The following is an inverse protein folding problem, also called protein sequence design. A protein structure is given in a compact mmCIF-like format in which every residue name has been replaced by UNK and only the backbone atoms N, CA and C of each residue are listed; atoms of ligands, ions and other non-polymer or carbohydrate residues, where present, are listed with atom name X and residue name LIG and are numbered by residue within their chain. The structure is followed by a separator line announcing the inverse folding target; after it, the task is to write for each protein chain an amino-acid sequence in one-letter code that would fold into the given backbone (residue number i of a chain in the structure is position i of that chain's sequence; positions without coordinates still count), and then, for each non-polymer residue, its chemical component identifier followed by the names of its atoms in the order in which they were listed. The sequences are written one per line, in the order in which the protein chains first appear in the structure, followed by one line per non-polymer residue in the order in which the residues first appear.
data_IF_759421276221
#
_entry.id   IF_759421276221
#
_cell.length_a   1.000
_cell.length_b   1.000
_cell.length_c   1.000
_cell.angle_alpha   90.00
_cell.angle_beta   90.00
_cell.angle_gamma   90.00
#
_symmetry.space_group_name_H-M   'P 1'
#
loop_
_entity.id
_entity.type
_entity.pdbx_description
1 polymer ?
#
# COMPACT_ATOMS: atom_id res chain seq x y z
N UNK A 1 30.24 -3.47 27.96
CA UNK A 1 29.54 -4.58 26.76
C UNK A 1 28.03 -3.92 26.54
N UNK A 2 27.74 -3.10 27.10
CA UNK A 2 26.21 -2.56 26.38
C UNK A 2 26.45 -1.94 25.47
N UNK A 3 27.16 -1.08 25.13
CA UNK A 3 27.22 -0.26 23.80
C UNK A 3 27.50 -1.00 22.07
N UNK A 4 27.55 -2.36 22.92
CA UNK A 4 27.04 -3.30 21.52
C UNK A 4 25.49 -3.59 21.40
N UNK A 5 25.30 -4.08 22.20
CA UNK A 5 23.62 -4.14 22.43
C UNK A 5 22.76 -3.24 21.90
N UNK A 6 23.18 -1.76 21.97
CA UNK A 6 22.56 -0.75 22.08
C UNK A 6 22.90 -0.57 20.20
N UNK A 7 24.06 -0.63 19.76
CA UNK A 7 24.48 -0.53 18.03
C UNK A 7 23.68 -1.55 17.50
N UNK A 8 23.68 -2.85 18.12
CA UNK A 8 23.06 -4.11 17.07
C UNK A 8 21.50 -3.65 17.36
N UNK A 9 20.80 -2.66 18.44
CA UNK A 9 19.61 -2.50 17.98
C UNK A 9 18.69 -1.50 17.16
N UNK A 10 20.05 -0.72 17.27
CA UNK A 10 20.03 0.47 16.47
C UNK A 10 20.21 0.63 14.83
N UNK A 11 21.36 -0.77 14.85
CA UNK A 11 21.33 -1.96 13.62
C UNK A 11 20.16 -2.13 12.69
N UNK A 12 19.55 -2.69 13.58
CA UNK A 12 18.08 -3.62 13.39
C UNK A 12 16.62 -2.65 13.22
N UNK A 13 17.09 -0.95 13.45
CA UNK A 13 15.80 0.09 13.55
C UNK A 13 16.20 0.99 11.82
N UNK A 14 17.20 0.48 11.51
CA UNK A 14 17.70 1.72 10.25
C UNK A 14 18.25 0.64 8.97
N UNK A 15 17.07 -0.05 8.40
CA UNK A 15 17.32 -0.94 7.22
C UNK A 15 15.90 -0.44 6.35
N UNK A 16 15.54 0.46 6.56
CA UNK A 16 14.28 0.80 5.45
C UNK A 16 14.65 2.15 4.56
N UNK A 17 15.55 2.18 4.01
CA UNK A 17 15.99 3.32 3.51
C UNK A 17 15.01 3.32 1.60
N UNK A 18 14.68 2.06 1.56
CA UNK A 18 13.95 2.06 0.34
C UNK A 18 12.26 1.61 0.86
N UNK A 19 11.49 2.07 -0.19
CA UNK A 19 10.07 1.72 -0.01
C UNK A 19 9.94 0.27 0.06
N UNK A 20 9.49 -0.01 1.24
CA UNK A 20 8.48 -1.74 1.29
C UNK A 20 7.73 -2.12 0.33
N UNK A 21 6.89 -0.98 -0.42
CA UNK A 21 6.05 -1.46 -1.31
C UNK A 21 6.06 -0.93 -2.76
N UNK A 22 6.69 -2.34 -3.63
CA UNK A 22 7.32 -1.61 -4.90
C UNK A 22 6.47 -1.52 -6.15
N UNK A 23 5.16 -2.48 -5.98
CA UNK A 23 3.65 -2.63 -6.86
C UNK A 23 2.63 -2.36 -6.43
N UNK A 24 1.73 -1.49 -7.04
CA UNK A 24 0.42 -1.56 -6.72
C UNK A 24 -0.18 -2.91 -6.91
N UNK A 25 0.07 -3.27 -7.21
CA UNK A 25 -0.14 -5.62 -7.19
C UNK A 25 -0.31 -6.06 -6.28
N UNK A 26 1.05 -5.54 -5.16
CA UNK A 26 1.39 -6.03 -3.78
C UNK A 26 0.04 -5.52 -3.33
N UNK A 27 -0.95 -6.31 -3.05
CA UNK A 27 -2.04 -6.52 -2.49
C UNK A 27 -2.85 -7.24 -2.82
N UNK A 28 -4.33 -7.47 -2.00
CA UNK A 28 -4.87 -8.55 -2.23
C UNK A 28 -5.87 -8.61 -3.16
N UNK A 29 -6.07 -9.25 -3.85
CA UNK A 29 -6.92 -9.59 -5.04
C UNK A 29 -8.34 -8.85 -5.16
N UNK A 30 -9.01 -9.21 -4.10
CA UNK A 30 -10.56 -8.61 -3.29
C UNK A 30 -10.25 -6.85 -3.30
N UNK A 31 -9.51 -6.50 -3.51
CA UNK A 31 -9.26 -5.02 -3.07
C UNK A 31 -9.55 -3.97 -4.61
N UNK A 32 -8.76 -4.80 -5.59
CA UNK A 32 -9.26 -4.93 -7.09
C UNK A 32 -10.62 -5.07 -7.54
N UNK A 33 -11.06 -6.27 -7.18
CA UNK A 33 -12.61 -6.28 -7.43
C UNK A 33 -13.81 -5.89 -6.68
N UNK A 34 -12.98 -4.97 -5.29
CA UNK A 34 -13.93 -4.38 -4.70
C UNK A 34 -13.91 -2.96 -5.68
N UNK A 35 -12.71 -2.27 -5.74
CA UNK A 35 -12.46 -1.18 -6.46
C UNK A 35 -13.11 -0.62 -7.86
N UNK A 36 -13.03 -1.84 -8.68
CA UNK A 36 -13.81 -1.65 -9.72
C UNK A 36 -15.38 -1.41 -9.63
N UNK A 37 -16.34 -2.50 -8.87
CA UNK A 37 -17.81 -2.11 -8.03
C UNK A 37 -17.75 -1.01 -8.08
N UNK A 38 -17.11 -0.33 -7.05
CA UNK A 38 -16.84 0.95 -6.21
C UNK A 38 -17.11 2.18 -7.59
N UNK A 39 -16.35 1.75 -8.36
CA UNK A 39 -15.71 2.98 -9.44
C UNK A 39 -17.35 2.98 -10.43
N UNK A 40 -17.92 2.09 -10.61
CA UNK A 40 -19.12 1.29 -11.17
C UNK A 40 -20.40 2.07 -10.55
N UNK A 41 -20.35 2.04 -9.79
CA UNK A 41 -21.58 2.26 -8.86
C UNK A 41 -21.59 2.91 -7.71
N UNK A 42 -20.61 3.49 -7.14
CA UNK A 42 -20.44 4.38 -5.67
C UNK A 42 -19.33 5.63 -5.84
N UNK A 43 -19.22 6.16 -6.94
CA UNK A 43 -18.29 6.96 -7.57
C UNK A 43 -17.92 8.55 -6.48
N UNK A 44 -19.64 8.89 -6.03
CA UNK A 44 -19.53 10.23 -5.00
C UNK A 44 -19.92 8.96 -3.70
N UNK A 45 -19.18 8.33 -2.93
CA UNK A 45 -19.50 7.93 -2.02
C UNK A 45 -18.50 7.57 -1.36
N UNK A 46 -18.25 8.66 -0.01
CA UNK A 46 -17.07 9.05 0.82
C UNK A 46 -17.15 8.06 2.41
N UNK A 47 -15.83 7.48 2.07
CA UNK A 47 -16.05 6.41 3.29
C UNK A 47 -14.82 6.64 4.27
N UNK A 48 -14.65 6.01 5.65
CA UNK A 48 -13.84 6.48 6.52
C UNK A 48 -13.11 4.73 7.47
N UNK A 49 -12.19 4.71 7.54
CA UNK A 49 -11.46 3.54 8.18
C UNK A 49 -10.20 3.65 9.27
N UNK A 50 -10.39 3.12 10.36
CA UNK A 50 -9.93 3.10 11.37
C UNK A 50 -8.51 1.92 11.52
N UNK A 51 -7.53 2.42 12.22
CA UNK A 51 -6.15 1.14 12.20
C UNK A 51 -6.79 1.38 13.65
N UNK A 52 -6.90 -0.48 14.00
CA UNK A 52 -6.87 -0.86 15.22
C UNK A 52 -5.78 -2.02 15.42
N UNK A 53 -4.48 -1.97 16.51
CA UNK A 53 -3.75 -3.25 16.64
C UNK A 53 -4.61 -3.42 18.04
N UNK A 54 -4.16 -5.17 17.85
CA UNK A 54 -5.41 -6.29 19.01
C UNK A 54 -4.54 -5.96 20.28
N UNK A 55 -3.61 -6.82 19.86
CA UNK A 55 -2.63 -7.01 20.88
C UNK A 55 -1.86 -6.02 21.77
N UNK A 56 -0.84 -6.08 22.80
CA UNK A 56 -0.89 -5.35 23.36
C UNK A 56 0.33 -4.02 23.51
N UNK A 57 0.80 -4.33 21.97
CA UNK A 57 2.16 -3.31 21.44
C UNK A 57 1.41 -2.22 21.39
N UNK A 58 2.38 -1.42 21.73
CA UNK A 58 2.26 0.37 21.39
C UNK A 58 3.31 0.25 20.09
N UNK A 59 2.75 1.06 19.42
CA UNK A 59 3.12 1.19 17.89
C UNK A 59 3.47 2.39 17.51
N UNK A 60 3.57 3.53 18.44
CA UNK A 60 3.64 4.82 18.44
C UNK A 60 5.09 5.01 18.18
N UNK A 61 5.74 4.26 18.68
CA UNK A 61 7.35 4.34 18.25
C UNK A 61 7.77 4.70 16.59
N UNK A 62 6.85 3.70 15.71
CA UNK A 62 6.72 3.75 14.75
C UNK A 62 6.69 4.56 13.70
N UNK A 63 5.57 5.59 13.90
CA UNK A 63 4.57 6.81 13.60
C UNK A 63 5.45 7.23 12.49
N UNK A 64 6.40 7.95 13.10
CA UNK A 64 7.16 8.81 11.86
C UNK A 64 7.82 7.44 10.40
N UNK A 65 8.33 6.36 10.83
CA UNK A 65 8.76 5.23 9.42
C UNK A 65 7.54 5.01 8.95
N UNK A 66 6.36 4.90 10.00
CA UNK A 66 4.69 4.76 9.11
C UNK A 66 4.58 5.75 7.99
N UNK A 67 4.76 7.16 8.43
CA UNK A 67 4.69 7.79 7.54
C UNK A 67 5.42 8.13 6.35
N UNK A 68 6.35 7.95 6.79
CA UNK A 68 7.47 8.07 5.16
C UNK A 68 6.97 6.86 4.35
N UNK A 69 6.67 5.55 4.61
CA UNK A 69 6.46 4.51 3.53
C UNK A 69 5.04 5.36 3.09
N UNK A 70 3.98 5.85 3.97
CA UNK A 70 2.69 6.43 3.04
C UNK A 70 2.54 6.86 2.01
N UNK A 71 3.76 8.08 2.29
CA UNK A 71 4.74 9.29 1.50
C UNK A 71 5.07 8.86 0.66
N UNK A 72 5.76 7.67 0.62
CA UNK A 72 6.25 7.00 -0.76
C UNK A 72 5.35 5.81 -1.50
N UNK A 73 3.95 5.44 -0.83
CA UNK A 73 3.08 4.84 -1.81
C UNK A 73 2.47 5.91 -3.41
N UNK A 74 2.60 7.13 -2.84
CA UNK A 74 2.37 8.30 -4.26
C UNK A 74 2.88 7.55 -4.95
N UNK A 75 4.11 7.22 -4.88
CA UNK A 75 5.01 6.68 -6.48
C UNK A 75 4.55 5.88 -6.42
N UNK A 76 3.83 4.71 -6.81
CA UNK A 76 3.37 3.68 -6.97
C UNK A 76 2.23 4.06 -8.32
N UNK A 77 2.27 3.39 -9.31
CA UNK A 77 1.62 3.04 -10.51
C UNK A 77 1.46 1.51 -11.08
N UNK A 78 0.45 1.92 -11.72
CA UNK A 78 0.31 0.45 -12.30
C UNK A 78 1.68 0.61 -13.37
N UNK A 79 2.16 -0.59 -13.33
CA UNK A 79 3.31 -0.79 -14.81
C UNK A 79 2.10 -1.05 -16.23
N UNK A 80 2.90 -0.89 -16.86
CA UNK A 80 2.63 -1.55 -18.45
C UNK A 80 2.43 -3.04 -18.22
N UNK A 81 3.67 -3.46 -17.75
CA UNK A 81 3.23 -5.77 -17.65
C UNK A 81 2.42 -5.61 -16.87
N UNK A 82 2.56 -4.96 -15.60
CA UNK A 82 1.23 -5.16 -14.48
C UNK A 82 -0.52 -5.19 -14.88
N UNK A 83 -0.65 -3.98 -15.90
CA UNK A 83 -1.78 -3.56 -16.72
C UNK A 83 -2.04 -4.96 -17.68
N UNK A 84 -1.09 -5.25 -18.66
CA UNK A 84 -1.10 -6.37 -19.16
C UNK A 84 -1.84 -7.36 -19.07
N UNK A 85 -0.95 -7.66 -17.47
CA UNK A 85 -1.37 -8.82 -17.19
C UNK A 85 -2.87 -9.04 -16.34
N UNK A 86 -3.18 -7.77 -15.78
CA UNK A 86 -4.30 -7.92 -15.65
C UNK A 86 -5.88 -7.79 -16.65
N UNK A 87 -5.05 -7.13 -17.57
CA UNK A 87 -6.02 -7.31 -18.93
C UNK A 87 -6.28 -8.85 -19.55
N UNK A 88 -5.38 -9.51 -19.21
CA UNK A 88 -5.73 -11.22 -19.82
C UNK A 88 -6.42 -11.37 -19.34
N UNK A 89 -7.24 -11.12 -17.45
CA UNK A 89 -8.12 -11.71 -16.50
C UNK A 89 -9.63 -11.85 -16.82
N UNK A 90 -10.38 -12.34 -17.21
CA UNK A 90 -11.76 -12.10 -17.50
C UNK A 90 -12.75 -11.42 -16.36
N UNK A 91 -12.19 -10.60 -15.31
CA UNK A 91 -12.85 -10.13 -14.59
C UNK A 91 -12.70 -8.73 -14.63
N UNK A 92 -11.79 -7.99 -15.34
CA UNK A 92 -11.11 -6.61 -15.09
C UNK A 92 -12.07 -6.06 -16.43
N UNK A 93 -12.91 -5.13 -16.69
CA UNK A 93 -13.14 -4.57 -17.76
C UNK A 93 -12.22 -3.31 -18.42
N UNK A 94 -12.52 -2.93 -19.58
CA UNK A 94 -11.90 -2.12 -20.68
C UNK A 94 -11.63 -0.90 -20.02
N UNK A 95 -12.25 -0.33 -19.41
CA UNK A 95 -12.30 0.61 -18.33
C UNK A 95 -11.11 0.98 -17.29
N UNK A 96 -10.27 -0.54 -17.06
CA UNK A 96 -9.17 -0.63 -16.07
C UNK A 96 -8.03 0.40 -15.64
N UNK A 97 -7.80 1.41 -17.33
CA UNK A 97 -6.77 2.66 -17.07
C UNK A 97 -7.24 3.65 -16.18
N UNK A 98 -8.65 3.66 -16.61
CA UNK A 98 -9.29 4.86 -15.91
C UNK A 98 -9.09 4.75 -14.22
N UNK A 99 -9.36 3.53 -13.80
CA UNK A 99 -9.53 2.62 -12.61
C UNK A 99 -7.76 3.00 -12.39
N UNK A 100 -6.99 2.49 -13.20
CA UNK A 100 -5.57 2.34 -12.44
C UNK A 100 -5.14 4.21 -12.10
N UNK A 101 -5.74 5.15 -13.19
CA UNK A 101 -5.33 6.71 -13.28
C UNK A 101 -5.91 7.39 -11.73
N UNK A 102 -6.38 6.65 -10.92
CA UNK A 102 -7.26 7.12 -10.10
C UNK A 102 -6.61 7.14 -8.84
N UNK A 103 -5.46 5.45 -8.67
CA UNK A 103 -5.20 5.66 -7.85
C UNK A 103 -3.47 6.99 -7.71
N UNK A 104 -4.09 7.71 -7.13
CA UNK A 104 -3.35 8.61 -6.20
C UNK A 104 -3.04 9.22 -4.49
N UNK A 105 -2.55 8.52 -3.80
CA UNK A 105 -2.67 9.51 -2.61
C UNK A 105 -2.49 11.23 -2.05
#
# INVERSE_FOLDING_TARGET
MERSSERMLLRTMTQFTSPVLHSLLDTDAYKLHMQQAVFHRYGDVHVAAEFRCRGDDLLGIYADAIREQVESMRDLRLRDDEYRWLSTLPFFRQDLPQLAARFSL
#
